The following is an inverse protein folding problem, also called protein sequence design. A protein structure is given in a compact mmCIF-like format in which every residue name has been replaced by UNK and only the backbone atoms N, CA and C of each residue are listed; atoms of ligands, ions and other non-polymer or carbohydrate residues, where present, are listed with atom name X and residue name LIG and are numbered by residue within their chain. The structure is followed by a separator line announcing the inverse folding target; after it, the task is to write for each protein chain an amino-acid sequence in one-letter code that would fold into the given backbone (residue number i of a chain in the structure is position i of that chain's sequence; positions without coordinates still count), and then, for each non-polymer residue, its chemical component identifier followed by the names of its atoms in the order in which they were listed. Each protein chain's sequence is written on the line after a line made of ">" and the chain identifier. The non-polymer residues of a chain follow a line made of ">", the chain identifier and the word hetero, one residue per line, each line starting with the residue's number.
data_IF_148598892746
#
_entry.id   IF_148598892746
#
_cell.length_a   1.000
_cell.length_b   1.000
_cell.length_c   1.000
_cell.angle_alpha   90.00
_cell.angle_beta   90.00
_cell.angle_gamma   90.00
#
_symmetry.space_group_name_H-M   'P 1'
#
loop_
_entity.id
_entity.type
_entity.pdbx_description
1 polymer ?
#
# COMPACT_ATOMS: atom_id res chain seq x y z
N UNK A 1 4.61 17.31 -0.23
CA UNK A 1 4.76 16.11 1.07
C UNK A 1 3.30 15.56 1.12
N UNK A 2 2.61 15.44 0.34
CA UNK A 2 1.11 14.69 0.31
C UNK A 2 1.13 13.32 -0.19
N UNK A 3 1.23 12.86 -1.37
CA UNK A 3 1.51 11.91 -2.23
C UNK A 3 2.23 10.68 -1.35
N UNK A 4 3.64 10.96 -0.83
CA UNK A 4 4.27 9.99 0.39
C UNK A 4 3.30 9.37 1.48
N UNK A 5 2.55 10.72 1.73
CA UNK A 5 1.78 10.36 3.20
C UNK A 5 0.35 9.81 2.95
N UNK A 6 -0.56 9.94 1.47
CA UNK A 6 -1.09 9.15 1.01
C UNK A 6 -0.96 7.57 0.62
N UNK A 7 0.24 7.61 0.11
CA UNK A 7 0.76 5.90 -0.37
C UNK A 7 0.77 5.54 1.07
N UNK A 8 1.49 6.00 2.36
CA UNK A 8 1.51 5.60 3.79
C UNK A 8 0.02 5.03 4.35
N UNK A 9 -0.65 5.81 4.20
CA UNK A 9 -2.57 5.66 4.68
C UNK A 9 -3.11 4.68 4.52
N UNK A 10 -2.87 4.23 2.56
CA UNK A 10 -3.52 3.39 2.10
C UNK A 10 -2.67 2.03 2.36
N UNK A 11 -1.34 2.09 2.31
CA UNK A 11 -1.10 0.76 2.47
C UNK A 11 -1.42 0.47 4.29
N UNK A 12 -1.38 1.23 5.18
CA UNK A 12 -1.57 1.24 6.60
C UNK A 12 -2.66 0.28 6.50
N UNK A 13 -4.09 0.90 5.84
CA UNK A 13 -4.92 0.90 5.58
C UNK A 13 -5.05 -1.04 5.35
N UNK A 14 -4.72 -1.28 4.08
CA UNK A 14 -4.35 -2.90 3.80
C UNK A 14 -3.81 -3.45 4.46
N UNK A 15 -2.88 -2.99 5.34
CA UNK A 15 -2.31 -4.40 6.14
C UNK A 15 -3.16 -4.55 7.13
N UNK A 16 -3.71 -3.47 8.25
CA UNK A 16 -4.92 -3.61 8.89
C UNK A 16 -5.89 -4.25 8.82
N UNK A 17 -6.59 -4.13 7.49
CA UNK A 17 -7.37 -5.48 6.77
C UNK A 17 -7.06 -6.74 6.98
N UNK A 18 -5.19 -7.18 6.69
CA UNK A 18 -4.67 -7.94 6.24
C UNK A 18 -4.72 -8.63 7.43
N UNK A 19 -4.73 -7.90 8.47
CA UNK A 19 -4.51 -8.53 9.89
C UNK A 19 -5.48 -8.98 10.65
N UNK A 20 -6.38 -8.45 10.41
CA UNK A 20 -8.33 -8.70 10.48
C UNK A 20 -8.41 -10.00 10.17
N UNK A 21 -8.33 -10.31 8.96
CA UNK A 21 -8.20 -11.59 8.02
C UNK A 21 -7.45 -13.02 8.58
N UNK A 22 -6.47 -12.53 8.70
CA UNK A 22 -5.66 -13.14 9.35
C UNK A 22 -5.86 -13.82 10.75
N UNK A 23 -5.86 -12.57 11.73
CA UNK A 23 -6.07 -12.53 12.93
C UNK A 23 -7.36 -13.45 13.49
N UNK A 24 -6.55 -14.81 14.46
CA UNK A 24 -8.03 -15.96 14.32
C UNK A 24 -8.43 -16.75 13.45
N UNK A 25 -7.49 -17.00 12.38
CA UNK A 25 -7.75 -18.31 11.29
C UNK A 25 -6.25 -19.25 11.62
N UNK A 26 -6.58 -20.19 11.31
CA UNK A 26 -5.37 -21.39 10.86
C UNK A 26 -4.58 -21.45 9.86
N UNK A 27 -2.93 -21.10 10.65
CA UNK A 27 -2.23 -20.84 9.62
C UNK A 27 -1.62 -22.48 9.16
N UNK A 28 -1.63 -22.85 7.83
CA UNK A 28 -0.84 -23.79 7.27
C UNK A 28 1.05 -24.17 7.51
N UNK A 29 1.19 -22.69 8.13
CA UNK A 29 2.83 -22.70 8.21
C UNK A 29 3.45 -21.12 8.07
N UNK A 30 4.42 -20.73 8.69
CA UNK A 30 4.46 -19.77 8.10
C UNK A 30 6.10 -18.87 8.42
N UNK A 31 6.87 -17.98 8.63
CA UNK A 31 7.89 -17.69 9.46
C UNK A 31 8.12 -17.18 10.68
N UNK A 32 8.74 -17.72 11.59
CA UNK A 32 9.44 -17.02 12.54
C UNK A 32 8.19 -18.03 13.87
N UNK A 33 8.72 -19.58 13.41
CA UNK A 33 8.06 -20.74 14.69
C UNK A 33 6.77 -20.63 14.08
N UNK A 34 5.70 -20.01 13.61
CA UNK A 34 4.60 -20.64 13.16
C UNK A 34 4.18 -21.69 12.65
N UNK A 35 3.90 -23.11 13.43
CA UNK A 35 3.42 -24.28 12.98
C UNK A 35 2.23 -24.36 12.23
N UNK A 36 2.32 -25.47 11.27
CA UNK A 36 1.06 -26.11 10.77
C UNK A 36 0.26 -26.37 12.02
N UNK A 37 -1.30 -25.78 11.46
CA UNK A 37 -2.31 -25.98 12.55
C UNK A 37 -2.54 -24.60 13.81
N UNK A 38 -1.07 -23.97 13.84
CA UNK A 38 -1.47 -22.89 15.07
C UNK A 38 -2.13 -22.24 14.84
N UNK A 39 -2.68 -21.12 15.54
CA UNK A 39 -3.76 -20.03 15.74
C UNK A 39 -3.11 -18.21 15.33
N UNK A 40 -2.79 -17.90 14.24
CA UNK A 40 -2.72 -16.42 14.00
C UNK A 40 -3.19 -15.64 15.44
N UNK A 41 -2.24 -15.05 15.65
CA UNK A 41 -2.64 -14.02 17.00
C UNK A 41 -1.88 -12.45 16.43
N UNK A 42 -2.71 -11.39 17.13
CA UNK A 42 -1.92 -10.01 16.69
C UNK A 42 -0.52 -10.06 17.01
N UNK A 43 -0.29 -10.64 18.06
CA UNK A 43 1.34 -9.91 18.11
C UNK A 43 2.15 -10.53 18.06
N UNK A 44 1.80 -11.96 17.05
CA UNK A 44 2.71 -12.57 16.22
C UNK A 44 2.71 -11.65 15.03
N UNK A 45 1.70 -11.07 14.40
CA UNK A 45 1.56 -10.44 13.17
C UNK A 45 2.65 -9.05 13.45
N UNK A 46 1.86 -8.44 14.59
CA UNK A 46 3.03 -7.40 15.02
C UNK A 46 4.61 -7.87 14.82
N UNK A 47 5.02 -8.74 15.64
CA UNK A 47 6.62 -9.09 15.51
C UNK A 47 7.22 -9.48 14.47
N UNK A 48 6.21 -9.61 13.31
CA UNK A 48 6.84 -10.07 12.07
C UNK A 48 7.05 -8.99 11.08
N UNK A 49 7.44 -8.48 10.25
CA UNK A 49 8.17 -7.43 8.95
C UNK A 49 6.93 -7.86 8.26
N UNK A 50 5.76 -6.29 7.96
CA UNK A 50 4.99 -7.06 7.00
C UNK A 50 5.13 -7.37 5.90
N UNK A 51 6.13 -7.13 5.14
CA UNK A 51 6.57 -8.42 4.07
C UNK A 51 6.55 -9.66 4.26
N UNK A 52 6.66 -10.11 5.53
CA UNK A 52 6.80 -11.70 6.04
C UNK A 52 4.96 -11.95 5.96
N UNK A 53 3.79 -11.23 5.99
CA UNK A 53 2.79 -11.12 5.99
C UNK A 53 2.23 -11.99 4.97
N UNK A 54 2.88 -11.85 3.90
CA UNK A 54 2.94 -12.58 2.37
C UNK A 54 3.16 -13.91 2.62
N UNK A 55 4.43 -14.36 3.21
CA UNK A 55 4.60 -15.23 3.20
C UNK A 55 3.91 -16.61 4.13
N UNK A 56 3.13 -15.93 5.07
CA UNK A 56 2.56 -16.68 6.21
C UNK A 56 1.13 -17.61 5.11
N UNK A 57 0.75 -18.66 5.00
CA UNK A 57 0.10 -20.02 4.33
C UNK A 57 -0.80 -19.96 5.47
N UNK A 58 -2.04 -20.10 5.08
CA UNK A 58 -3.45 -20.38 5.94
C UNK A 58 -4.04 -21.86 5.14
N UNK A 59 -4.39 -22.11 6.29
CA UNK A 59 -5.18 -23.56 5.79
C UNK A 59 -6.43 -23.45 5.29
N UNK A 60 -6.98 -22.51 5.10
CA UNK A 60 -8.18 -21.98 4.42
C UNK A 60 -7.78 -21.38 3.20
N UNK A 61 -8.27 -21.86 1.42
CA UNK A 61 -8.51 -21.30 0.38
C UNK A 61 -8.90 -20.26 0.37
N UNK A 62 -10.16 -20.17 0.64
CA UNK A 62 -10.90 -18.52 0.69
C UNK A 62 -10.22 -17.31 1.15
N UNK A 63 -9.58 -17.47 2.56
CA UNK A 63 -8.73 -16.48 2.83
C UNK A 63 -7.54 -16.43 2.12
N UNK A 64 -6.81 -17.25 1.68
CA UNK A 64 -5.79 -17.28 0.97
C UNK A 64 -5.76 -16.77 -0.48
N UNK A 65 -7.22 -16.99 -1.11
CA UNK A 65 -7.26 -16.46 -2.31
C UNK A 65 -7.59 -14.87 -1.76
N UNK A 66 -8.16 -14.49 -1.22
CA UNK A 66 -8.21 -13.20 -0.55
C UNK A 66 -7.08 -12.26 -0.20
N UNK A 67 -6.27 -13.17 0.34
CA UNK A 67 -4.66 -12.66 1.03
C UNK A 67 -3.92 -12.30 -0.98
N UNK A 68 -4.19 -13.01 -2.09
CA UNK A 68 -3.45 -13.03 -2.93
C UNK A 68 -3.68 -11.64 -4.09
N UNK A 69 -5.19 -11.47 -3.80
CA UNK A 69 -6.08 -10.25 -4.57
C UNK A 69 -5.67 -9.01 -3.52
N UNK A 70 -5.64 -8.91 -2.78
CA UNK A 70 -4.90 -7.36 -1.61
C UNK A 70 -3.34 -7.35 -1.84
N UNK A 71 -2.70 -8.76 -2.04
CA UNK A 71 -1.58 -8.39 -2.52
C UNK A 71 -1.28 -7.96 -4.05
N UNK A 72 -1.94 -8.83 -4.97
CA UNK A 72 -2.68 -7.90 -6.41
C UNK A 72 -2.77 -6.70 -6.48
N UNK A 73 -3.82 -6.18 -5.34
CA UNK A 73 -4.00 -4.53 -5.49
C UNK A 73 -3.30 -3.46 -4.82
N UNK A 74 -2.31 -4.07 -3.79
CA UNK A 74 -1.10 -3.38 -3.70
C UNK A 74 -0.02 -2.82 -4.24
N UNK A 75 0.34 -4.53 -5.21
CA UNK A 75 1.21 -4.10 -6.13
C UNK A 75 0.91 -3.24 -7.64
N UNK A 76 -0.68 -3.19 -7.78
CA UNK A 76 -0.68 -2.17 -8.61
C UNK A 76 -0.82 -0.72 -8.17
N UNK A 77 -1.78 -0.62 -6.88
CA UNK A 77 -1.70 0.94 -6.67
C UNK A 77 -0.42 0.97 -5.90
N UNK A 78 0.85 0.16 -6.19
CA UNK A 78 2.19 0.94 -5.92
C UNK A 78 2.58 1.21 -7.15
N UNK A 79 2.63 0.98 -8.54
CA UNK A 79 2.60 1.11 -9.40
C UNK A 79 1.84 2.09 -9.85
N UNK A 80 0.70 2.42 -10.15
CA UNK A 80 0.19 3.57 -10.31
C UNK A 80 0.47 4.96 -9.55
N UNK A 81 1.43 4.54 -8.14
CA UNK A 81 2.23 5.81 -7.36
C UNK A 81 2.68 6.21 -8.54
N UNK A 82 4.09 4.74 -8.62
CA UNK A 82 5.20 5.22 -9.42
C UNK A 82 4.85 6.37 -10.27
N UNK A 83 4.13 5.88 -11.23
CA UNK A 83 3.54 6.41 -12.52
C UNK A 83 3.46 7.81 -12.14
N UNK A 84 2.60 8.40 -10.99
CA UNK A 84 1.72 9.79 -10.92
C UNK A 84 2.79 10.58 -10.08
N UNK A 85 3.94 9.61 -9.42
CA UNK A 85 5.01 10.75 -9.27
C UNK A 85 6.49 10.70 -10.09
N UNK A 86 6.35 9.77 -10.94
CA UNK A 86 7.24 10.10 -12.26
C UNK A 86 6.55 11.37 -13.24
N UNK A 87 5.37 11.29 -13.07
CA UNK A 87 4.25 12.06 -13.91
C UNK A 87 4.68 14.22 -12.95
N UNK A 88 3.99 13.87 -12.15
CA UNK A 88 4.44 14.86 -11.26
C UNK A 88 5.73 15.62 -11.04
N UNK A 89 6.83 14.39 -11.46
CA UNK A 89 8.34 14.99 -10.97
C UNK A 89 8.86 15.72 -12.88
N UNK A 90 7.90 15.01 -13.45
CA UNK A 90 8.32 15.94 -14.67
C UNK A 90 7.53 16.94 -15.14
N UNK A 91 6.52 16.92 -14.23
CA UNK A 91 5.60 18.46 -14.47
C UNK A 91 6.23 19.50 -13.74
N UNK A 92 6.78 18.93 -12.48
CA UNK A 92 7.88 19.91 -11.17
C UNK A 92 9.33 20.33 -12.06
N UNK A 93 9.69 19.52 -13.15
CA UNK A 93 10.96 19.99 -13.25
C UNK A 93 10.84 20.92 -14.42
N UNK A 94 9.36 20.32 -15.39
CA UNK A 94 8.85 21.56 -16.63
C UNK A 94 8.69 22.63 -15.91
N UNK A 95 8.10 23.20 -15.18
CA UNK A 95 7.57 24.55 -14.55
C UNK A 95 8.06 25.18 -14.17
N UNK A 96 9.31 25.34 -14.14
CA UNK A 96 10.29 26.12 -13.54
C UNK A 96 10.98 27.19 -15.16
N UNK A 97 11.09 26.61 -16.55
CA UNK A 97 11.55 27.45 -17.67
C UNK A 97 10.17 27.89 -18.29
N UNK A 98 9.51 29.01 -17.39
CA UNK A 98 8.83 30.25 -18.39
C UNK A 98 9.59 31.42 -18.19
N UNK A 99 10.53 31.20 -19.47
CA UNK A 99 11.03 32.37 -19.59
C UNK A 99 10.17 34.08 -19.32
N UNK A 100 10.67 34.55 -18.59
CA UNK A 100 10.69 36.08 -18.38
C UNK A 100 10.01 36.91 -19.43
N UNK A 101 8.35 36.71 -19.27
CA UNK A 101 7.58 37.81 -19.93
C UNK A 101 6.50 36.81 -20.51
N UNK A 102 4.59 37.45 -20.34
CA UNK A 102 4.13 38.42 -20.79
C UNK A 102 2.76 38.11 -19.89
N UNK A 103 2.80 39.37 -19.41
CA UNK A 103 1.73 40.42 -19.55
C UNK A 103 -0.05 39.98 -18.94
N UNK A 104 -0.24 40.45 -17.60
CA UNK A 104 -1.30 40.86 -17.13
C UNK A 104 -2.45 40.31 -17.26
N UNK A 105 -3.44 39.86 -16.70
CA UNK A 105 -4.64 39.38 -16.68
C UNK A 105 -5.33 40.09 -15.70
N UNK A 106 -6.63 40.77 -16.35
CA UNK A 106 -7.30 41.63 -15.06
C UNK A 106 -9.10 40.94 -15.20
N UNK A 107 -9.55 40.61 -14.64
CA UNK A 107 -11.04 39.97 -14.48
C UNK A 107 -11.19 40.99 -13.46
N UNK A 108 -12.60 41.95 -13.71
CA UNK A 108 -13.64 42.58 -13.62
C UNK A 108 -15.03 42.34 -13.55
N UNK A 109 -15.63 41.87 -12.19
CA UNK A 109 -16.65 41.74 -12.62
C UNK A 109 -18.02 42.78 -12.01
N UNK A 110 -19.43 43.22 -12.18
CA UNK A 110 -20.12 44.06 -12.11
C UNK A 110 -20.62 42.96 -10.68
#
# INVERSE_FOLDING_TARGET
>A
KDLQDQYQIVEDDAYDRIERLLAGKIAEGGPGELKAGEKITRPYLHALPRDKWFEVRLRDEATNTTLEQIRAQLKAQSKSFDDLYDEKRGKLEAGDDLPAGVLKMVKVFV
#
